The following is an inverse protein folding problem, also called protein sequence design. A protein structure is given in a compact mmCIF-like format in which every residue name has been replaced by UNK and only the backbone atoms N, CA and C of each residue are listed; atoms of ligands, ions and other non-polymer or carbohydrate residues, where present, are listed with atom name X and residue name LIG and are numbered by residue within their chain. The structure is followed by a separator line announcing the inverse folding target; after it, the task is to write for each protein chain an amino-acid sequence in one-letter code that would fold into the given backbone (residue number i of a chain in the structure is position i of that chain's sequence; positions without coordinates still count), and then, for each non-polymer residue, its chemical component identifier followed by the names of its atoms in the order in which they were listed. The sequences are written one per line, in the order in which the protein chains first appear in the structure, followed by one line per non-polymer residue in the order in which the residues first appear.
data_IF_187641416750
#
_entry.id   IF_187641416750
#
_cell.length_a   1.000
_cell.length_b   1.000
_cell.length_c   1.000
_cell.angle_alpha   90.00
_cell.angle_beta   90.00
_cell.angle_gamma   90.00
#
_symmetry.space_group_name_H-M   'P 1'
#
loop_
_entity.id
_entity.type
_entity.pdbx_description
1 polymer ?
#
# COMPACT_ATOMS: atom_id res chain seq x y z
N UNK A 1 -71.34 -6.01 48.78
CA UNK A 1 -71.20 -6.32 47.41
C UNK A 1 -69.82 -6.06 47.41
N UNK A 2 -68.50 -7.32 47.67
CA UNK A 2 -67.36 -7.26 47.20
C UNK A 2 -67.33 -8.00 45.95
N UNK A 3 -67.07 -7.03 44.63
CA UNK A 3 -66.72 -7.55 43.52
C UNK A 3 -65.94 -8.27 43.19
N UNK A 4 -65.61 -9.60 43.04
CA UNK A 4 -64.46 -10.54 43.20
C UNK A 4 -63.86 -10.02 41.43
N UNK A 5 -62.34 -9.76 42.09
CA UNK A 5 -61.92 -9.29 40.53
C UNK A 5 -61.03 -10.29 40.01
N UNK A 6 -61.87 -11.42 39.72
CA UNK A 6 -61.27 -12.92 39.12
C UNK A 6 -60.25 -12.53 37.86
N UNK A 7 -60.46 -11.31 37.51
CA UNK A 7 -59.36 -11.30 36.71
C UNK A 7 -58.05 -11.23 36.61
N UNK A 8 -57.10 -11.03 37.95
CA UNK A 8 -55.88 -10.23 38.46
C UNK A 8 -54.94 -11.31 38.13
N UNK A 9 -55.00 -12.22 38.14
CA UNK A 9 -53.96 -13.68 38.25
C UNK A 9 -53.86 -14.65 36.92
N UNK A 10 -53.85 -14.38 35.58
CA UNK A 10 -53.14 -14.98 34.70
C UNK A 10 -51.98 -15.19 34.47
N UNK A 11 -50.93 -16.56 34.70
CA UNK A 11 -49.93 -16.64 35.09
C UNK A 11 -49.29 -16.03 33.68
N UNK A 12 -49.71 -16.88 32.44
CA UNK A 12 -49.16 -17.26 31.06
C UNK A 12 -48.90 -15.54 30.87
N UNK A 13 -50.38 -14.57 31.16
CA UNK A 13 -50.91 -12.94 30.51
C UNK A 13 -49.56 -12.75 30.95
N UNK A 14 -49.21 -12.84 32.20
CA UNK A 14 -48.19 -11.83 33.07
C UNK A 14 -46.29 -12.44 32.81
N UNK A 15 -46.21 -13.48 32.08
CA UNK A 15 -45.21 -14.25 32.16
C UNK A 15 -44.84 -13.60 30.26
N UNK A 16 -46.23 -13.58 29.19
CA UNK A 16 -45.97 -12.91 28.31
C UNK A 16 -45.71 -11.21 27.76
N UNK A 17 -46.49 -10.99 29.03
CA UNK A 17 -45.86 -9.19 29.59
C UNK A 17 -44.50 -9.02 29.29
N UNK A 18 -44.20 -10.05 30.77
CA UNK A 18 -42.61 -9.91 30.88
C UNK A 18 -41.57 -9.74 29.78
N UNK A 19 -42.03 -10.79 28.66
CA UNK A 19 -41.08 -10.86 27.41
C UNK A 19 -41.56 -10.16 26.45
N UNK A 20 -42.68 -9.52 26.52
CA UNK A 20 -42.80 -8.25 25.62
C UNK A 20 -41.88 -7.30 25.90
N UNK A 21 -41.82 -6.82 27.44
CA UNK A 21 -40.87 -6.05 27.68
C UNK A 21 -39.37 -6.01 27.64
N UNK A 22 -39.26 -7.02 27.95
CA UNK A 22 -37.99 -7.59 27.66
C UNK A 22 -37.10 -7.50 25.82
N UNK A 23 -38.41 -7.35 25.03
CA UNK A 23 -38.34 -7.71 23.70
C UNK A 23 -38.37 -6.43 22.83
N UNK A 24 -39.12 -5.45 23.71
CA UNK A 24 -38.84 -4.14 23.49
C UNK A 24 -37.58 -3.40 23.91
N UNK A 25 -36.99 -3.56 25.13
CA UNK A 25 -36.02 -3.09 25.44
C UNK A 25 -34.58 -3.76 24.55
N UNK A 26 -34.36 -4.64 24.27
CA UNK A 26 -33.77 -5.18 23.38
C UNK A 26 -33.99 -4.71 21.75
N UNK A 27 -35.12 -4.94 21.69
CA UNK A 27 -35.03 -3.91 20.15
C UNK A 27 -34.61 -2.23 20.31
N UNK A 28 -34.98 -1.78 21.34
CA UNK A 28 -34.14 -0.24 21.37
C UNK A 28 -32.87 -0.30 21.76
N UNK A 29 -32.22 -1.16 22.35
CA UNK A 29 -31.01 -1.51 21.86
C UNK A 29 -30.38 -1.57 20.58
N UNK A 30 -31.02 -2.41 20.14
CA UNK A 30 -30.46 -2.76 18.82
C UNK A 30 -30.54 -1.58 17.86
N UNK A 31 -31.56 -0.91 17.76
CA UNK A 31 -31.29 0.42 17.37
C UNK A 31 -30.77 1.62 18.28
N UNK A 32 -30.56 1.66 19.20
CA UNK A 32 -29.35 2.31 19.17
C UNK A 32 -27.71 1.52 18.65
N UNK A 33 -27.31 1.03 18.60
CA UNK A 33 -26.36 0.33 18.28
C UNK A 33 -26.21 0.38 16.64
N UNK A 34 -27.31 0.33 15.50
CA UNK A 34 -27.47 0.44 14.34
C UNK A 34 -27.17 2.05 14.43
N UNK A 35 -27.60 2.76 14.62
CA UNK A 35 -26.99 4.01 15.23
C UNK A 35 -25.66 4.31 15.17
N UNK A 36 -25.11 3.98 16.45
CA UNK A 36 -23.56 3.78 16.14
C UNK A 36 -22.70 3.45 15.11
N UNK A 37 -23.15 2.17 14.33
CA UNK A 37 -22.16 1.57 13.76
C UNK A 37 -22.40 2.37 12.42
N UNK A 38 -23.65 2.70 12.31
CA UNK A 38 -23.66 3.83 10.93
C UNK A 38 -22.90 4.94 11.28
N UNK A 39 -22.74 5.43 12.91
CA UNK A 39 -21.66 6.76 12.70
C UNK A 39 -20.11 6.28 12.92
N UNK A 40 -20.15 4.85 13.12
CA UNK A 40 -18.22 4.57 12.90
C UNK A 40 -18.23 3.84 11.78
N UNK A 41 -19.50 3.27 10.73
CA UNK A 41 -18.93 3.32 9.17
C UNK A 41 -18.61 4.58 8.96
N UNK A 42 -19.38 5.90 8.96
CA UNK A 42 -18.91 6.98 8.20
C UNK A 42 -17.74 7.92 8.45
N UNK A 43 -17.16 7.62 10.06
CA UNK A 43 -16.04 8.15 10.37
C UNK A 43 -14.68 6.84 9.94
N UNK A 44 -14.86 5.54 10.06
CA UNK A 44 -13.96 4.88 8.86
C UNK A 44 -14.24 5.62 7.35
N UNK A 45 -15.34 5.39 6.77
CA UNK A 45 -14.65 5.89 5.19
C UNK A 45 -14.22 7.51 5.47
N UNK A 46 -14.41 8.03 6.58
CA UNK A 46 -13.50 9.32 6.36
C UNK A 46 -12.02 9.22 6.91
N UNK A 47 -12.00 8.75 7.64
CA UNK A 47 -10.28 8.15 7.63
C UNK A 47 -9.72 6.95 6.93
N UNK A 48 -10.44 6.46 5.78
CA UNK A 48 -9.71 5.74 5.11
C UNK A 48 -9.10 7.31 3.81
N UNK A 49 -10.51 7.78 3.63
CA UNK A 49 -9.99 9.28 2.37
C UNK A 49 -8.55 9.84 3.26
N UNK A 50 -8.84 10.37 4.40
CA UNK A 50 -7.41 10.94 5.04
C UNK A 50 -6.20 9.92 5.09
N UNK A 51 -5.97 8.67 4.39
CA UNK A 51 -5.19 7.66 4.69
C UNK A 51 -4.67 8.07 3.37
N UNK A 52 -5.59 7.76 2.33
CA UNK A 52 -5.20 7.56 0.94
C UNK A 52 -4.65 9.05 0.14
N UNK A 53 -5.25 10.49 0.99
CA UNK A 53 -4.93 11.68 0.68
C UNK A 53 -3.45 11.72 1.27
N UNK A 54 -3.30 11.42 2.34
CA UNK A 54 -1.75 11.30 2.64
C UNK A 54 -0.57 10.39 2.39
N UNK A 55 -1.52 9.54 1.59
CA UNK A 55 -0.39 8.50 0.99
C UNK A 55 -0.10 9.38 -0.40
N UNK A 56 -1.20 9.91 -0.77
CA UNK A 56 -0.76 10.77 -1.93
C UNK A 56 -0.04 11.56 -2.28
N UNK A 57 -0.04 12.64 -0.72
CA UNK A 57 0.88 13.28 -0.63
C UNK A 57 2.44 12.92 -0.42
N UNK A 58 2.40 11.40 0.63
CA UNK A 58 3.62 11.19 0.87
C UNK A 58 4.35 10.67 -0.38
N UNK A 59 3.51 10.19 -1.69
CA UNK A 59 3.83 9.80 -3.23
C UNK A 59 4.43 11.42 -3.45
N UNK A 60 4.35 12.54 -4.00
CA UNK A 60 4.51 13.44 -4.20
C UNK A 60 5.96 13.97 -3.53
N UNK A 61 6.16 13.99 -2.19
CA UNK A 61 7.24 14.04 -1.17
C UNK A 61 8.04 12.88 -1.51
N UNK A 62 7.63 11.68 -1.50
CA UNK A 62 8.61 10.66 -1.59
C UNK A 62 9.69 10.97 -3.09
N UNK A 63 8.80 11.57 -4.36
CA UNK A 63 9.41 11.64 -5.62
C UNK A 63 10.59 12.82 -5.16
N UNK A 64 10.34 13.30 -4.31
CA UNK A 64 11.23 15.00 -4.75
C UNK A 64 12.10 14.87 -3.51
N UNK A 65 12.47 13.83 -2.10
CA UNK A 65 12.91 13.84 -0.91
C UNK A 65 13.94 12.97 -1.18
N UNK A 66 13.89 11.61 -2.44
CA UNK A 66 14.46 10.52 -1.88
C UNK A 66 16.21 10.29 -2.47
N UNK A 67 16.73 11.19 -3.12
CA UNK A 67 17.89 11.38 -3.59
C UNK A 67 19.06 11.50 -1.95
N UNK A 68 18.56 12.07 -1.47
CA UNK A 68 18.73 12.27 0.03
C UNK A 68 19.65 11.15 0.63
N UNK A 69 18.16 9.95 0.83
CA UNK A 69 18.86 9.20 1.16
C UNK A 69 19.72 7.82 1.04
N UNK A 70 20.28 7.85 -0.41
CA UNK A 70 21.29 7.39 -0.92
C UNK A 70 22.71 8.44 -0.80
N UNK A 71 23.01 9.21 -0.20
CA UNK A 71 23.74 10.27 0.52
C UNK A 71 24.49 10.28 1.65
N UNK A 72 23.23 10.26 2.10
CA UNK A 72 23.40 9.80 3.75
C UNK A 72 24.12 8.27 4.60
N UNK A 73 23.93 7.29 3.74
CA UNK A 73 24.21 6.03 4.32
C UNK A 73 25.78 5.97 3.21
N UNK A 74 26.27 6.39 2.85
CA UNK A 74 27.78 6.18 1.76
C UNK A 74 28.36 6.38 2.76
N UNK A 75 29.35 5.36 3.61
CA UNK A 75 30.52 5.99 4.58
C UNK A 75 31.98 5.97 3.93
N UNK A 76 31.66 5.98 2.98
CA UNK A 76 33.24 6.64 2.02
C UNK A 76 33.42 8.30 2.12
N UNK A 77 33.04 9.31 3.37
CA UNK A 77 33.32 10.29 2.67
C UNK A 77 34.28 11.07 3.94
N UNK A 78 35.76 10.67 3.42
CA UNK A 78 36.88 11.80 4.46
C UNK A 78 36.66 13.69 4.04
N UNK A 79 36.42 14.13 5.40
CA UNK A 79 37.20 15.27 5.18
C UNK A 79 36.29 16.62 5.35
N UNK A 80 35.53 16.83 5.38
CA UNK A 80 35.55 18.61 5.32
C UNK A 80 34.81 19.38 4.96
N UNK A 81 33.65 20.03 5.24
CA UNK A 81 32.90 21.76 5.10
C UNK A 81 32.44 22.51 4.39
N UNK A 82 31.03 22.96 5.14
CA UNK A 82 30.29 24.15 4.14
C UNK A 82 28.99 23.72 3.02
N UNK A 83 27.66 23.26 4.37
CA UNK A 83 26.25 23.82 3.78
C UNK A 83 25.93 24.36 2.55
N UNK A 84 26.70 25.66 1.60
CA UNK A 84 26.08 26.17 0.63
C UNK A 84 26.58 26.03 -0.67
N UNK A 85 27.13 25.49 -0.97
CA UNK A 85 27.93 24.98 -2.27
C UNK A 85 27.38 23.86 -3.29
N UNK A 86 26.78 22.86 -2.04
CA UNK A 86 26.09 21.57 -2.82
C UNK A 86 24.46 21.84 -3.04
N UNK A 87 24.01 22.82 -2.10
CA UNK A 87 22.66 23.02 -2.46
C UNK A 87 22.82 23.63 -3.25
N UNK A 88 23.18 24.91 -3.90
CA UNK A 88 23.21 25.55 -5.14
C UNK A 88 23.40 24.44 -6.18
N UNK A 89 24.75 23.69 -6.00
CA UNK A 89 25.27 22.27 -6.90
C UNK A 89 23.42 21.30 -7.56
N UNK A 90 23.06 21.26 -5.94
CA UNK A 90 21.71 20.20 -6.08
C UNK A 90 20.49 20.74 -6.96
N UNK A 91 20.41 21.90 -6.84
CA UNK A 91 19.44 22.54 -7.86
C UNK A 91 19.44 22.46 -8.97
N UNK A 92 21.08 21.97 -9.41
CA UNK A 92 20.97 22.02 -11.21
C UNK A 92 21.56 20.45 -11.48
N UNK A 93 21.69 19.57 -10.59
CA UNK A 93 21.93 18.09 -11.31
C UNK A 93 20.26 17.69 -11.34
N UNK A 94 18.88 18.47 -10.67
CA UNK A 94 17.38 17.97 -11.42
C UNK A 94 17.37 17.43 -12.47
N UNK A 95 17.51 17.08 -13.65
CA UNK A 95 17.73 16.91 -14.83
C UNK A 95 17.47 16.04 -15.90
N UNK A 96 18.17 14.51 -15.26
CA UNK A 96 17.96 13.24 -16.23
C UNK A 96 18.33 11.96 -15.73
N UNK A 97 16.90 11.55 -15.47
CA UNK A 97 17.16 10.12 -15.36
C UNK A 97 17.93 9.21 -17.09
N UNK A 98 18.60 8.46 -16.83
CA UNK A 98 19.19 8.78 -17.82
C UNK A 98 18.36 7.38 -19.19
N UNK A 99 17.71 8.38 -20.52
CA UNK A 99 17.11 7.62 -21.25
C UNK A 99 17.25 6.30 -21.73
N UNK A 100 18.46 5.58 -21.62
CA UNK A 100 19.13 4.76 -21.81
C UNK A 100 18.53 3.49 -20.40
N UNK A 101 18.69 4.00 -18.66
CA UNK A 101 18.06 3.16 -18.25
C UNK A 101 16.58 2.86 -18.34
N UNK A 102 15.61 3.93 -18.88
CA UNK A 102 14.23 3.82 -19.40
C UNK A 102 13.82 3.16 -20.26
N UNK A 103 14.56 3.12 -21.44
CA UNK A 103 14.85 1.97 -22.30
C UNK A 103 14.87 0.94 -22.10
N UNK A 104 15.77 0.26 -20.93
CA UNK A 104 16.53 -0.64 -20.82
C UNK A 104 15.07 -1.92 -20.28
N UNK A 105 14.67 -0.82 -19.34
CA UNK A 105 13.12 -1.97 -18.47
C UNK A 105 12.31 -1.77 -19.33
N UNK A 106 11.85 -0.81 -20.41
CA UNK A 106 11.13 -0.65 -20.98
C UNK A 106 11.31 -1.65 -22.11
N UNK A 107 12.51 -2.41 -23.21
CA UNK A 107 12.22 -2.96 -23.86
C UNK A 107 13.04 -4.52 -22.97
N UNK A 108 12.92 -4.82 -21.56
CA UNK A 108 12.82 -6.00 -21.27
C UNK A 108 11.66 -6.65 -21.20
N UNK A 109 11.68 -8.18 -21.32
CA UNK A 109 10.65 -9.10 -21.03
C UNK A 109 9.57 -8.73 -20.14
N UNK A 110 10.66 -8.22 -18.84
CA UNK A 110 10.33 -8.45 -17.20
C UNK A 110 9.31 -7.14 -16.90
N UNK A 111 9.09 -6.22 -18.08
CA UNK A 111 8.34 -5.17 -17.95
C UNK A 111 7.49 -5.20 -18.92
N UNK A 112 6.37 -4.80 -18.47
CA UNK A 112 4.61 -4.96 -19.49
C UNK A 112 4.00 -3.58 -18.32
N UNK A 113 4.26 -2.67 -19.54
CA UNK A 113 3.53 -1.53 -19.34
C UNK A 113 1.66 -1.35 -19.41
N UNK A 114 1.33 -2.08 -20.12
CA UNK A 114 -0.38 -2.60 -19.80
C UNK A 114 -0.87 -3.77 -18.57
N UNK A 115 -0.22 -4.18 -18.28
CA UNK A 115 -0.28 -5.18 -17.54
C UNK A 115 0.18 -4.87 -15.61
N UNK A 116 1.19 -3.90 -16.11
CA UNK A 116 1.69 -2.91 -14.85
C UNK A 116 0.19 -1.25 -14.62
N UNK A 117 -0.42 -0.62 -15.64
CA UNK A 117 -1.38 -0.25 -15.36
C UNK A 117 -3.00 -0.64 -15.04
N UNK A 118 -2.62 -1.89 -15.07
CA UNK A 118 -4.14 -2.57 -14.99
C UNK A 118 -4.36 -3.40 -13.73
N UNK A 119 -2.79 -3.62 -13.37
CA UNK A 119 -2.69 -4.70 -12.23
C UNK A 119 -2.45 -3.36 -10.65
N UNK A 120 -2.33 -2.13 -11.26
CA UNK A 120 -2.21 -1.15 -10.35
C UNK A 120 -3.17 -0.01 -10.47
N UNK A 121 -4.53 -0.11 -10.36
CA UNK A 121 -5.95 0.70 -10.75
C UNK A 121 -5.72 2.32 -10.60
N UNK A 122 -4.58 2.35 -9.26
CA UNK A 122 -4.53 3.77 -8.36
C UNK A 122 -3.50 4.73 -9.21
N UNK A 123 -2.66 3.88 -10.33
CA UNK A 123 -1.89 3.99 -10.81
C UNK A 123 -2.78 5.27 -12.11
N UNK A 124 -3.67 4.46 -12.22
CA UNK A 124 -4.55 5.68 -13.67
C UNK A 124 -4.79 7.05 -13.43
N UNK A 125 -4.88 7.30 -11.88
CA UNK A 125 -4.70 9.23 -11.68
C UNK A 125 -3.33 9.34 -11.66
N UNK A 126 -2.01 8.87 -11.95
CA UNK A 126 -0.75 9.49 -12.11
C UNK A 126 -0.93 9.32 -13.68
N UNK A 127 -0.30 11.36 -13.77
CA UNK A 127 0.45 11.27 -15.30
C UNK A 127 1.43 11.00 -15.48
N UNK A 128 2.19 10.48 -14.92
CA UNK A 128 3.50 9.81 -15.09
C UNK A 128 3.65 8.26 -15.29
N UNK A 129 2.94 7.53 -14.50
CA UNK A 129 2.49 6.00 -15.28
C UNK A 129 1.68 5.95 -16.36
N UNK A 130 0.87 7.07 -16.78
CA UNK A 130 -0.21 6.73 -17.48
C UNK A 130 1.08 7.06 -18.86
N UNK A 131 1.72 8.18 -18.79
CA UNK A 131 2.53 8.40 -20.11
C UNK A 131 3.63 8.16 -20.78
N UNK A 132 4.48 7.40 -19.31
CA UNK A 132 5.70 6.71 -18.92
C UNK A 132 5.42 5.69 -18.43
N UNK A 133 5.04 4.16 -18.33
CA UNK A 133 5.21 3.34 -17.12
C UNK A 133 6.03 2.86 -16.70
N UNK A 134 6.98 2.97 -17.77
CA UNK A 134 8.61 2.41 -17.88
C UNK A 134 9.65 3.38 -16.96
N UNK A 135 9.18 4.40 -17.01
CA UNK A 135 9.61 5.83 -16.04
C UNK A 135 9.41 6.05 -15.01
N UNK A 136 7.77 5.32 -14.76
CA UNK A 136 7.27 5.80 -13.74
C UNK A 136 7.71 4.70 -12.49
N UNK A 137 7.59 3.10 -13.09
CA UNK A 137 8.09 2.29 -12.53
C UNK A 137 9.67 2.30 -12.07
N UNK A 138 10.72 2.84 -12.75
CA UNK A 138 12.06 3.14 -12.31
C UNK A 138 12.43 4.62 -11.24
N UNK A 139 11.34 5.57 -11.57
CA UNK A 139 11.42 6.25 -10.46
C UNK A 139 10.50 6.62 -8.95
N UNK A 140 9.48 5.15 -9.25
CA UNK A 140 8.48 5.51 -7.94
C UNK A 140 8.24 3.68 -7.57
N UNK A 141 7.89 2.93 -9.07
CA UNK A 141 6.78 1.82 -9.11
C UNK A 141 7.92 0.30 -7.88
N UNK A 142 9.22 0.30 -8.68
CA UNK A 142 10.04 -0.16 -8.20
C UNK A 142 10.44 -0.22 -6.66
N UNK A 143 10.44 1.04 -6.34
CA UNK A 143 10.37 1.42 -4.72
C UNK A 143 9.53 1.36 -3.80
N UNK A 144 8.28 1.48 -4.76
CA UNK A 144 7.12 0.97 -3.58
C UNK A 144 6.88 -0.48 -3.91
N UNK A 145 7.48 -0.95 -4.52
CA UNK A 145 7.36 -3.03 -4.20
C UNK A 145 6.49 -3.23 -5.18
N UNK A 146 6.32 -2.40 -6.06
CA UNK A 146 5.14 -2.95 -7.62
C UNK A 146 5.93 -3.89 -8.19
N UNK A 147 5.53 -4.73 -9.01
CA UNK A 147 5.51 -5.67 -9.98
C UNK A 147 5.38 -5.16 -11.42
N UNK A 148 6.97 -4.68 -12.36
CA UNK A 148 7.10 -4.32 -13.18
C UNK A 148 6.31 -5.22 -14.20
N UNK A 149 5.87 -6.25 -14.28
CA UNK A 149 5.20 -7.48 -14.87
C UNK A 149 4.79 -8.92 -14.45
N UNK A 150 4.41 -9.53 -15.41
CA UNK A 150 4.04 -11.03 -14.13
C UNK A 150 5.29 -11.65 -13.96
N UNK A 151 6.02 -11.26 -14.93
CA UNK A 151 7.49 -12.27 -14.79
C UNK A 151 8.35 -12.05 -13.97
N UNK A 152 8.31 -10.91 -12.87
CA UNK A 152 8.89 -10.69 -12.25
C UNK A 152 8.57 -9.86 -10.58
N UNK A 153 8.81 -10.04 -9.86
CA UNK A 153 8.32 -10.06 -8.53
C UNK A 153 9.55 -8.93 -7.80
N UNK A 154 9.17 -7.85 -7.65
CA UNK A 154 9.96 -6.69 -6.99
C UNK A 154 9.61 -6.76 -5.85
N UNK A 155 9.12 -6.98 -4.70
CA UNK A 155 9.14 -7.73 -3.09
C UNK A 155 10.41 -8.62 -3.17
N UNK A 156 9.96 -9.85 -3.80
CA UNK A 156 10.50 -11.21 -3.73
C UNK A 156 11.69 -10.43 -3.91
N UNK A 157 12.34 -10.11 -4.93
CA UNK A 157 13.75 -9.56 -5.59
C UNK A 157 14.46 -9.12 -4.10
N UNK A 158 13.81 -7.94 -3.61
CA UNK A 158 14.50 -6.88 -2.26
C UNK A 158 14.48 -7.85 -1.22
N UNK A 159 13.78 -9.15 -0.78
CA UNK A 159 13.78 -9.77 0.08
C UNK A 159 15.13 -10.76 0.59
N UNK A 160 15.08 -11.11 -1.06
CA UNK A 160 16.25 -11.92 -0.95
C UNK A 160 17.08 -11.54 -0.94
N UNK A 161 17.23 -10.26 -2.26
CA UNK A 161 18.76 -9.65 -2.29
C UNK A 161 19.03 -8.36 -1.33
N UNK A 162 19.51 -8.34 -0.15
CA UNK A 162 19.54 -7.92 1.08
C UNK A 162 20.48 -6.27 0.63
N UNK A 163 21.06 -6.48 -0.45
CA UNK A 163 22.57 -5.67 -0.56
C UNK A 163 21.69 -5.30 -1.40
N UNK A 164 20.73 -5.18 -2.53
CA UNK A 164 20.11 -4.78 -3.59
C UNK A 164 19.34 -3.60 -2.91
N UNK A 165 18.22 -4.25 -1.64
CA UNK A 165 17.67 -3.26 -0.82
C UNK A 165 17.95 -2.19 -0.37
N UNK A 166 19.32 -2.64 0.47
CA UNK A 166 20.27 -1.69 1.62
C UNK A 166 21.00 -1.07 0.32
N UNK A 167 21.20 -0.84 -0.82
CA UNK A 167 21.80 -0.08 -1.90
C UNK A 167 20.93 0.91 -2.49
N UNK A 168 19.86 0.63 -2.03
CA UNK A 168 18.21 1.68 -2.43
C UNK A 168 18.35 1.68 -3.62
N UNK A 169 18.68 0.90 -4.65
CA UNK A 169 18.49 0.63 -6.38
C UNK A 169 17.47 -0.27 -6.43
N UNK A 170 16.78 0.18 -7.88
CA UNK A 170 15.61 -0.36 -8.20
C UNK A 170 15.36 -1.31 -8.95
N UNK A 171 15.06 -2.55 -8.63
CA UNK A 171 15.27 -3.84 -8.47
C UNK A 171 15.40 -4.56 -9.84
N UNK A 172 14.23 -4.09 -10.74
CA UNK A 172 14.34 -4.69 -12.13
C UNK A 172 15.80 -4.00 -12.82
N UNK A 173 15.80 -2.59 -12.48
CA UNK A 173 17.15 -1.91 -12.89
C UNK A 173 18.29 -2.79 -12.42
N UNK A 174 18.30 -3.04 -11.43
CA UNK A 174 19.63 -3.74 -11.05
C UNK A 174 19.88 -5.36 -11.33
N UNK A 175 18.80 -5.91 -11.69
CA UNK A 175 18.86 -7.27 -12.49
C UNK A 175 19.16 -7.56 -14.10
N UNK A 176 18.50 -6.47 -14.48
CA UNK A 176 18.90 -6.20 -15.90
C UNK A 176 20.46 -5.87 -16.56
N UNK A 177 20.59 -4.80 -15.19
CA UNK A 177 22.53 -4.28 -15.50
C UNK A 177 23.38 -5.63 -14.85
N UNK A 178 23.49 -6.37 -13.64
CA UNK A 178 24.21 -7.02 -12.56
C UNK A 178 23.65 -8.36 -12.18
N UNK A 179 22.01 -8.23 -12.38
CA UNK A 179 21.48 -9.72 -11.19
C UNK A 179 21.60 -10.79 -12.69
N UNK A 180 21.31 -10.62 -13.60
CA UNK A 180 21.36 -11.73 -14.71
C UNK A 180 22.83 -12.14 -15.11
N UNK A 181 23.78 -11.63 -14.88
CA UNK A 181 25.26 -11.94 -15.47
C UNK A 181 25.93 -12.35 -13.81
N UNK A 182 25.32 -12.27 -12.89
CA UNK A 182 24.93 -12.58 -11.04
C UNK A 182 24.65 -14.04 -10.84
N UNK A 183 23.87 -14.49 -11.68
CA UNK A 183 23.07 -15.75 -12.16
C UNK A 183 21.71 -15.49 -10.76
N UNK A 184 21.39 -14.20 -10.51
CA UNK A 184 20.32 -14.39 -9.45
C UNK A 184 19.35 -14.44 -9.74
N UNK A 185 18.49 -14.97 -9.12
CA UNK A 185 17.29 -15.96 -9.64
C UNK A 185 15.87 -14.41 -9.61
N UNK A 186 15.00 -14.84 -10.20
CA UNK A 186 14.02 -14.18 -10.12
C UNK A 186 12.86 -15.12 -10.00
N UNK A 187 11.36 -14.60 -9.54
CA UNK A 187 10.23 -15.01 -9.53
C UNK A 187 9.14 -14.58 -9.79
N UNK A 188 8.10 -15.10 -10.84
CA UNK A 188 7.05 -14.58 -11.09
C UNK A 188 6.05 -13.81 -10.37
N UNK A 189 5.44 -13.01 -10.43
CA UNK A 189 4.61 -11.67 -9.81
C UNK A 189 3.19 -12.49 -9.38
N UNK A 190 2.84 -14.62 -9.20
CA UNK A 190 2.00 -14.99 -8.72
C UNK A 190 2.21 -16.20 -8.20
N UNK A 191 3.15 -16.28 -7.94
CA UNK A 191 3.93 -17.87 -7.57
C UNK A 191 4.10 -17.28 -6.19
N UNK A 192 3.20 -17.33 -5.13
CA UNK A 192 3.12 -16.96 -3.65
C UNK A 192 3.40 -18.80 -3.99
N UNK A 193 5.10 -18.68 -2.69
CA UNK A 193 4.92 -19.74 -2.26
C UNK A 193 3.94 -20.85 -1.50
N UNK A 194 3.92 -22.03 -2.06
CA UNK A 194 3.11 -22.75 -1.03
C UNK A 194 2.84 -22.74 -0.17
N UNK A 195 1.13 -21.97 0.42
CA UNK A 195 0.76 -21.94 1.51
C UNK A 195 0.33 -23.46 1.88
N UNK A 196 1.13 -24.53 1.79
CA UNK A 196 0.75 -25.91 2.06
C UNK A 196 1.21 -25.95 3.79
N UNK A 197 0.64 -26.61 4.44
CA UNK A 197 0.51 -27.00 5.63
C UNK A 197 0.57 -25.90 6.89
N UNK A 198 -0.90 -25.54 7.54
CA UNK A 198 -1.41 -25.85 8.66
C UNK A 198 -3.07 -25.77 8.77
N UNK A 199 -2.72 -27.09 8.88
CA UNK A 199 -3.95 -28.27 8.88
C UNK A 199 -4.03 -28.18 10.43
N UNK A 200 -4.13 -28.09 11.36
CA UNK A 200 -4.80 -28.78 12.78
C UNK A 200 -5.58 -27.75 12.89
#
# INVERSE_FOLDING_TARGET
MIVDNKFNHDPKAREQAGQAFELNEALEQLEKSQVQLSKRERELEHMQRLVDEQRAELRKLRVTIRPLRWFVQSREWDGVSERSALAKLWRRSKKRIPQRAINLIKRSSLFDGDWYLQSYPQLQDDSLAKVNPAMHYLKVGGFERLNPGPHFDSYWYLCQYADVRDSGVNPLLHYLLHGEDEGRKIRAAGQSADTTHLGL
#
